data_IF_344246314516
#
_entry.id   IF_344246314516
#
_cell.length_a   1.000
_cell.length_b   1.000
_cell.length_c   1.000
_cell.angle_alpha   90.00
_cell.angle_beta   90.00
_cell.angle_gamma   90.00
#
_symmetry.space_group_name_H-M   'P 1'
#
loop_
_entity.id
_entity.type
_entity.pdbx_description
1 polymer ?
#
# COMPACT_ATOMS: atom_id res chain seq x y z
N UNK A 1 18.45 26.94 53.94
CA UNK A 1 17.19 27.21 53.19
C UNK A 1 17.52 26.60 51.94
N UNK A 2 17.92 25.07 51.27
CA UNK A 2 17.83 24.89 49.53
C UNK A 2 16.49 24.35 49.41
N UNK A 3 16.27 25.32 48.08
CA UNK A 3 15.56 24.93 47.38
C UNK A 3 15.91 23.88 46.39
N UNK A 4 14.84 22.80 46.57
CA UNK A 4 14.81 21.72 45.54
C UNK A 4 13.54 22.07 44.13
N UNK A 5 14.09 22.94 43.32
CA UNK A 5 13.19 23.24 42.06
C UNK A 5 12.84 21.30 41.86
N UNK A 6 11.77 20.86 41.74
CA UNK A 6 11.45 19.94 41.02
C UNK A 6 11.16 19.98 39.53
N UNK A 7 11.75 20.12 38.89
CA UNK A 7 11.51 20.09 36.95
C UNK A 7 11.11 18.64 36.53
N UNK A 8 9.88 18.69 36.29
CA UNK A 8 9.30 17.79 36.09
C UNK A 8 9.23 17.95 34.16
N UNK A 9 10.02 17.33 34.08
CA UNK A 9 10.71 17.29 32.72
C UNK A 9 9.32 16.22 31.94
N UNK A 10 8.66 16.89 30.82
CA UNK A 10 7.45 15.97 29.82
C UNK A 10 8.53 15.61 29.30
N UNK A 11 7.90 14.49 29.48
CA UNK A 11 8.24 13.24 28.24
C UNK A 11 7.50 13.30 26.98
N UNK A 12 7.63 13.93 25.96
CA UNK A 12 7.01 13.82 24.89
C UNK A 12 7.31 13.33 24.29
N UNK A 13 6.28 11.97 24.14
CA UNK A 13 6.28 10.86 23.39
C UNK A 13 6.18 11.51 21.91
N UNK A 14 6.99 11.63 20.70
CA UNK A 14 6.90 11.72 20.01
C UNK A 14 6.55 9.89 19.22
N UNK A 15 5.44 9.71 19.05
CA UNK A 15 4.33 8.96 18.58
C UNK A 15 4.78 9.12 16.91
N UNK A 16 6.24 8.89 16.21
CA UNK A 16 5.84 8.71 14.97
C UNK A 16 4.83 7.68 14.29
N UNK A 17 4.24 8.06 13.76
CA UNK A 17 3.20 7.16 13.08
C UNK A 17 4.49 6.73 11.59
N UNK A 18 4.69 5.99 11.72
CA UNK A 18 4.89 5.00 10.68
C UNK A 18 3.57 4.66 9.82
N UNK A 19 3.42 5.80 8.65
CA UNK A 19 2.79 5.34 7.61
C UNK A 19 3.20 4.36 6.35
N UNK A 20 2.50 3.52 7.06
CA UNK A 20 2.92 2.32 5.79
C UNK A 20 2.48 2.20 4.87
N UNK A 21 3.38 2.09 3.71
CA UNK A 21 3.13 2.99 2.48
C UNK A 21 2.79 1.55 1.15
N UNK A 22 1.24 1.19 1.24
CA UNK A 22 0.62 -0.14 0.73
C UNK A 22 1.03 0.29 -0.45
N UNK A 23 1.39 -0.84 -1.35
CA UNK A 23 1.51 -0.67 -3.20
C UNK A 23 -0.11 -0.53 -3.32
N UNK A 24 -0.19 0.63 -3.95
CA UNK A 24 -1.24 1.33 -4.77
C UNK A 24 -1.96 0.83 -5.92
N UNK A 25 -2.05 -1.05 -5.73
CA UNK A 25 -3.10 -1.29 -6.99
C UNK A 25 -3.63 -0.60 -7.91
N UNK A 26 -4.88 -0.25 -7.38
CA UNK A 26 -6.11 1.09 -7.79
C UNK A 26 -5.14 1.67 -9.14
N UNK A 27 -3.95 2.05 -8.41
CA UNK A 27 -3.52 3.22 -9.81
C UNK A 27 -3.52 2.80 -11.10
N UNK A 28 -2.33 1.58 -10.92
CA UNK A 28 -2.64 0.81 -12.20
C UNK A 28 -3.46 0.14 -12.90
N UNK A 29 -4.69 0.07 -12.43
CA UNK A 29 -6.08 -0.33 -12.91
C UNK A 29 -6.64 0.97 -13.43
N UNK A 30 -6.52 2.24 -12.71
CA UNK A 30 -7.14 3.15 -13.42
C UNK A 30 -6.00 3.76 -14.50
N UNK A 31 -4.99 3.77 -14.41
CA UNK A 31 -3.94 4.15 -15.72
C UNK A 31 -4.09 3.30 -16.98
N UNK A 32 -4.35 1.92 -16.47
CA UNK A 32 -4.62 0.97 -17.43
C UNK A 32 -6.28 1.55 -18.73
N UNK A 33 -6.95 1.88 -17.27
CA UNK A 33 -8.57 2.40 -18.11
C UNK A 33 -8.17 3.63 -18.85
N UNK A 34 -7.59 4.61 -18.21
CA UNK A 34 -7.37 6.14 -18.84
C UNK A 34 -6.24 5.39 -19.90
N UNK A 35 -5.54 4.96 -20.36
CA UNK A 35 -4.49 5.20 -21.24
C UNK A 35 -5.36 3.73 -22.76
N UNK A 36 -6.17 3.23 -22.04
CA UNK A 36 -6.31 2.04 -22.69
C UNK A 36 -5.60 0.98 -23.25
N UNK A 37 -4.39 0.35 -22.27
CA UNK A 37 -3.17 0.13 -22.65
C UNK A 37 -3.30 -1.01 -21.23
N UNK A 38 -2.39 -2.00 -21.60
CA UNK A 38 -2.15 -3.28 -20.85
C UNK A 38 -0.74 -2.60 -19.29
N UNK A 39 -1.33 -2.32 -18.23
CA UNK A 39 -0.57 -2.36 -17.51
C UNK A 39 0.46 -3.45 -16.28
N UNK A 40 1.64 -4.06 -16.24
CA UNK A 40 1.80 -4.72 -15.40
C UNK A 40 2.19 -4.56 -14.00
N UNK A 41 2.14 -5.06 -12.61
CA UNK A 41 2.03 -5.02 -11.54
C UNK A 41 3.10 -5.38 -11.04
N UNK A 42 3.51 -7.10 -11.63
CA UNK A 42 4.44 -8.07 -11.25
C UNK A 42 4.23 -9.17 -12.19
N UNK A 43 5.14 -10.38 -11.99
CA UNK A 43 5.54 -11.31 -12.20
C UNK A 43 4.52 -12.08 -12.93
N UNK A 44 3.93 -11.73 -14.08
CA UNK A 44 2.72 -12.48 -15.16
C UNK A 44 1.40 -11.80 -14.37
N UNK A 45 1.31 -10.45 -13.96
CA UNK A 45 0.23 -9.94 -13.45
C UNK A 45 0.50 -8.62 -13.81
N UNK A 46 -0.91 -8.43 -14.76
CA UNK A 46 -1.61 -7.23 -15.40
C UNK A 46 -3.16 -6.77 -15.65
N UNK A 47 -3.20 -5.22 -15.70
CA UNK A 47 -4.06 -4.74 -15.44
C UNK A 47 -4.38 -4.56 -17.32
N UNK A 48 -6.06 -5.05 -17.71
CA UNK A 48 -6.05 -4.25 -19.43
C UNK A 48 -6.79 -3.21 -19.51
N UNK A 49 -6.95 -2.54 -20.56
CA UNK A 49 -8.03 -1.40 -20.85
C UNK A 49 -9.48 -1.19 -19.87
N UNK A 50 -9.71 -2.49 -19.53
CA UNK A 50 -11.02 -2.68 -19.38
C UNK A 50 -11.16 -2.84 -17.55
N UNK A 51 -9.73 -2.68 -16.76
CA UNK A 51 -9.47 -2.47 -15.78
C UNK A 51 -9.78 -4.19 -14.82
N UNK A 52 -9.98 -4.37 -15.66
CA UNK A 52 -9.26 -6.54 -15.39
C UNK A 52 -7.82 -6.84 -14.62
N UNK A 53 -7.66 -7.66 -14.37
CA UNK A 53 -6.23 -8.25 -14.00
C UNK A 53 -6.45 -9.65 -14.76
N UNK A 54 -5.79 -9.91 -15.16
CA UNK A 54 -5.53 -10.97 -15.88
C UNK A 54 -5.80 -12.40 -15.50
N UNK A 55 -5.03 -12.67 -13.90
CA UNK A 55 -5.19 -14.07 -12.69
C UNK A 55 -5.72 -13.31 -11.56
N UNK A 56 -6.28 -13.89 -10.83
CA UNK A 56 -6.34 -13.53 -9.64
C UNK A 56 -5.28 -14.67 -8.79
N UNK A 57 -4.50 -14.19 -7.68
CA UNK A 57 -3.49 -15.25 -7.05
C UNK A 57 -3.34 -14.16 -5.60
N UNK A 58 -2.11 -14.81 -5.18
CA UNK A 58 -1.47 -13.72 -4.20
C UNK A 58 0.00 -13.72 -4.53
N UNK A 59 0.35 -12.17 -4.68
CA UNK A 59 1.91 -11.59 -4.61
C UNK A 59 2.39 -11.02 -3.82
N UNK A 60 3.86 -11.58 -4.05
CA UNK A 60 4.61 -10.08 -3.25
C UNK A 60 5.35 -9.12 -4.17
N UNK A 61 4.53 -7.88 -3.54
CA UNK A 61 5.41 -6.67 -3.84
C UNK A 61 5.91 -5.85 -2.83
N UNK A 62 7.12 -5.32 -2.89
CA UNK A 62 7.77 -5.14 -2.32
C UNK A 62 8.28 -5.87 -0.85
N UNK A 63 8.01 -5.36 0.63
CA UNK A 63 7.45 -5.89 1.68
C UNK A 63 6.14 -7.11 1.58
N UNK A 64 5.15 -6.50 1.24
CA UNK A 64 3.78 -7.09 0.76
C UNK A 64 3.05 -7.90 0.35
N UNK A 65 2.45 -8.75 1.01
CA UNK A 65 1.56 -9.82 0.91
C UNK A 65 0.14 -9.17 0.11
N UNK A 66 0.43 -9.38 -1.31
CA UNK A 66 -1.17 -8.78 -1.82
C UNK A 66 -1.92 -10.32 -2.09
N UNK A 67 -3.10 -10.43 -1.75
CA UNK A 67 -4.25 -11.32 -2.46
C UNK A 67 -4.78 -10.60 -2.96
N UNK A 68 -4.70 -10.99 -4.83
CA UNK A 68 -5.61 -10.62 -5.69
C UNK A 68 -6.95 -11.28 -6.23
N UNK A 69 -8.16 -10.90 -6.08
CA UNK A 69 -9.21 -11.49 -6.77
C UNK A 69 -9.66 -11.35 -8.48
N UNK A 70 -9.69 -12.23 -9.24
CA UNK A 70 -10.02 -12.31 -10.60
C UNK A 70 -11.00 -11.30 -11.15
N UNK A 71 -10.88 -10.48 -12.20
CA UNK A 71 -11.85 -9.65 -12.57
C UNK A 71 -11.25 -8.10 -12.39
N UNK A 72 -12.30 -7.21 -11.62
CA UNK A 72 -12.07 -5.90 -11.46
C UNK A 72 -10.87 -5.91 -10.28
N UNK A 73 -9.71 -6.71 -10.15
CA UNK A 73 -8.61 -6.35 -9.10
C UNK A 73 -8.74 -5.87 -7.72
N UNK A 74 -9.82 -6.46 -6.96
CA UNK A 74 -9.92 -6.10 -5.62
C UNK A 74 -9.14 -7.34 -4.76
N UNK A 75 -7.88 -6.49 -4.59
CA UNK A 75 -7.09 -6.74 -3.40
C UNK A 75 -7.03 -6.19 -1.88
N UNK A 76 -6.00 -7.03 -1.40
CA UNK A 76 -5.64 -6.92 -0.03
C UNK A 76 -4.70 -6.95 0.47
N UNK A 77 -3.37 -6.12 1.20
CA UNK A 77 -2.25 -6.38 1.13
C UNK A 77 -1.77 -6.27 2.39
N UNK A 78 -0.88 -7.24 3.01
CA UNK A 78 -0.72 -7.07 4.75
C UNK A 78 0.92 -6.68 4.53
#
# INVERSE_FOLDING_TARGET
MVFVVSASIPVFLSFQIEMKHEPNLLEYQLSAMEDLEVVPIHDNHWFNANGNINKGGTIQIDEYRCVIQLGFGRYRCD
#
